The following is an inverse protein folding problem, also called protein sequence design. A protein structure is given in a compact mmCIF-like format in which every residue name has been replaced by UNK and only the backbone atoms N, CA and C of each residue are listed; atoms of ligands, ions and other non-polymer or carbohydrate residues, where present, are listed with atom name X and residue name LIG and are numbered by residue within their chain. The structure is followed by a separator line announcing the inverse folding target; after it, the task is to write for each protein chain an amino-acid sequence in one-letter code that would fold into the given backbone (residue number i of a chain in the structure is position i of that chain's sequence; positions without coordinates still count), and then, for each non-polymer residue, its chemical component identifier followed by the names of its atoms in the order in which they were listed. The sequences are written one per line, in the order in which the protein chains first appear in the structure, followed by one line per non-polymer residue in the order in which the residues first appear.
data_IF_281290047146
#
_entry.id   IF_281290047146
#
_cell.length_a   1.000
_cell.length_b   1.000
_cell.length_c   1.000
_cell.angle_alpha   90.00
_cell.angle_beta   90.00
_cell.angle_gamma   90.00
#
_symmetry.space_group_name_H-M   'P 1'
#
loop_
_entity.id
_entity.type
_entity.pdbx_description
1 polymer ?
#
# COMPACT_ATOMS: atom_id res chain seq x y z
N UNK A 1 4.51 -6.08 -11.27
CA UNK A 1 5.93 -6.08 -12.08
C UNK A 1 6.11 -7.65 -12.50
N UNK A 2 6.25 -7.83 -13.78
CA UNK A 2 6.97 -8.81 -14.00
C UNK A 2 7.83 -10.15 -13.24
N UNK A 3 8.16 -10.76 -12.20
CA UNK A 3 9.28 -11.21 -11.82
C UNK A 3 8.87 -12.94 -11.44
N UNK A 4 9.72 -13.90 -11.41
CA UNK A 4 9.78 -15.48 -11.12
C UNK A 4 9.43 -15.23 -8.87
N UNK A 5 9.81 -14.09 -8.35
CA UNK A 5 9.88 -14.04 -7.04
C UNK A 5 9.21 -12.80 -6.64
N UNK A 6 7.83 -13.16 -5.53
CA UNK A 6 6.80 -12.06 -5.29
C UNK A 6 6.60 -12.49 -3.75
N UNK A 7 6.48 -11.53 -2.50
CA UNK A 7 6.69 -11.41 -1.12
C UNK A 7 5.72 -10.75 -0.98
N UNK A 8 4.47 -11.01 0.04
CA UNK A 8 3.24 -10.43 0.02
C UNK A 8 3.58 -10.42 1.73
N UNK A 9 3.58 -9.27 1.91
CA UNK A 9 3.14 -9.23 3.30
C UNK A 9 1.74 -8.80 3.47
N UNK A 10 1.38 -9.25 4.85
CA UNK A 10 -0.02 -9.07 5.13
C UNK A 10 -0.61 -7.71 5.14
N UNK A 11 -1.84 -7.72 5.23
CA UNK A 11 -1.93 -5.65 5.64
C UNK A 11 -3.20 -5.99 7.03
N UNK A 12 -2.82 -5.02 7.10
CA UNK A 12 -3.96 -4.70 8.31
C UNK A 12 -5.18 -4.39 7.96
N UNK A 13 -6.08 -4.69 8.88
CA UNK A 13 -7.42 -4.07 8.66
C UNK A 13 -8.24 -4.47 10.02
N UNK A 14 -9.00 -3.97 9.82
CA UNK A 14 -10.02 -2.81 11.16
C UNK A 14 -10.82 -3.97 11.72
N UNK A 15 -10.76 -4.74 12.93
CA UNK A 15 -11.38 -6.02 13.85
C UNK A 15 -12.26 -5.42 14.31
N UNK A 16 -12.59 -4.14 14.99
CA UNK A 16 -13.65 -3.42 15.70
C UNK A 16 -14.80 -3.91 15.65
N UNK A 17 -15.60 -4.22 16.97
CA UNK A 17 -17.07 -4.51 16.80
C UNK A 17 -18.16 -3.56 15.67
N UNK A 18 -18.42 -3.92 14.84
CA UNK A 18 -18.98 -2.92 13.98
C UNK A 18 -18.56 -2.21 13.26
N UNK A 19 -17.35 -2.65 12.77
CA UNK A 19 -16.72 -1.41 11.79
C UNK A 19 -16.77 -1.33 10.62
N UNK A 20 -17.76 -3.15 9.83
CA UNK A 20 -17.90 -3.19 8.99
C UNK A 20 -16.85 -2.94 7.84
N UNK A 21 -15.73 -3.72 8.17
CA UNK A 21 -14.23 -3.14 7.78
C UNK A 21 -13.70 -4.34 7.25
N UNK A 22 -14.62 -5.78 7.75
CA UNK A 22 -14.15 -7.47 7.93
C UNK A 22 -13.80 -7.60 6.64
N UNK A 23 -12.36 -8.03 6.36
CA UNK A 23 -12.54 -8.75 5.02
C UNK A 23 -12.71 -9.40 5.03
N UNK A 24 -13.56 -10.11 3.94
CA UNK A 24 -14.20 -10.64 3.33
C UNK A 24 -13.98 -12.53 2.26
N UNK A 25 -14.23 -11.98 0.92
CA UNK A 25 -13.77 -12.80 0.32
C UNK A 25 -12.23 -12.48 -0.74
N UNK A 26 -11.01 -13.09 0.08
CA UNK A 26 -9.43 -12.56 -0.38
C UNK A 26 -9.24 -13.54 -1.48
N UNK A 27 -8.34 -12.96 -2.43
CA UNK A 27 -7.83 -14.23 -3.35
C UNK A 27 -6.50 -13.33 -4.14
N UNK A 28 -5.39 -14.73 -4.65
CA UNK A 28 -4.35 -14.33 -5.16
C UNK A 28 -4.46 -14.34 -6.98
N UNK A 29 -4.49 -13.31 -7.51
CA UNK A 29 -4.46 -13.63 -8.73
C UNK A 29 -2.86 -14.03 -9.01
N UNK A 30 -2.60 -14.78 -9.83
CA UNK A 30 -1.20 -14.74 -10.83
C UNK A 30 -1.76 -15.30 -12.54
N UNK A 31 -0.96 -14.33 -13.29
CA UNK A 31 -1.05 -14.06 -14.49
C UNK A 31 0.22 -14.05 -15.22
N UNK A 32 0.45 -14.49 -16.58
CA UNK A 32 1.57 -13.97 -17.50
C UNK A 32 1.52 -13.84 -18.68
N UNK A 33 1.88 -12.81 -19.77
CA UNK A 33 2.63 -13.12 -20.98
C UNK A 33 2.80 -14.02 -21.81
N UNK A 34 3.45 -15.01 -21.33
CA UNK A 34 3.75 -16.10 -21.70
C UNK A 34 3.08 -17.02 -22.69
N UNK A 35 3.56 -17.73 -23.66
CA UNK A 35 3.09 -18.23 -24.82
C UNK A 35 2.89 -20.00 -24.54
N UNK A 36 4.07 -20.49 -23.12
CA UNK A 36 4.45 -21.20 -23.16
C UNK A 36 4.04 -21.57 -21.27
N UNK A 37 3.83 -22.52 -20.78
CA UNK A 37 3.14 -23.04 -19.39
C UNK A 37 4.35 -22.26 -18.24
N UNK A 38 3.91 -21.59 -17.38
CA UNK A 38 4.42 -21.14 -15.99
C UNK A 38 3.86 -21.93 -14.88
N UNK A 39 5.05 -22.75 -14.58
CA UNK A 39 4.61 -23.69 -13.13
C UNK A 39 4.81 -22.55 -12.25
N UNK A 40 4.30 -22.54 -11.12
CA UNK A 40 4.13 -21.37 -9.76
C UNK A 40 3.90 -22.14 -8.26
N UNK A 41 4.00 -21.71 -7.27
CA UNK A 41 4.14 -22.17 -5.82
C UNK A 41 3.25 -21.11 -5.13
N UNK A 42 2.61 -21.23 -4.69
CA UNK A 42 1.95 -20.12 -3.60
C UNK A 42 2.30 -20.43 -1.87
N UNK A 43 3.43 -20.11 -1.21
CA UNK A 43 4.09 -20.36 0.28
C UNK A 43 3.26 -19.73 1.28
N UNK A 44 2.01 -19.97 1.77
CA UNK A 44 1.47 -19.55 3.07
C UNK A 44 2.84 -19.49 3.96
N UNK A 45 3.45 -18.35 4.45
CA UNK A 45 4.06 -18.09 5.89
C UNK A 45 3.94 -18.97 6.85
N UNK A 46 5.08 -19.18 7.28
CA UNK A 46 5.05 -20.57 8.41
C UNK A 46 3.92 -21.94 8.42
N UNK A 47 3.80 -21.96 6.85
CA UNK A 47 2.97 -23.40 6.50
C UNK A 47 3.53 -24.51 6.13
N UNK A 48 3.78 -25.57 6.11
CA UNK A 48 4.40 -26.60 6.05
C UNK A 48 4.07 -27.31 4.65
N UNK A 49 5.13 -27.82 3.69
CA UNK A 49 5.18 -27.67 2.74
C UNK A 49 3.49 -28.54 1.95
N UNK A 50 2.69 -29.19 2.84
CA UNK A 50 1.67 -29.80 2.75
C UNK A 50 0.75 -29.04 2.29
N UNK A 51 0.90 -27.76 2.65
CA UNK A 51 -0.22 -26.60 2.49
C UNK A 51 0.38 -25.54 1.24
N UNK A 52 1.31 -25.79 0.30
CA UNK A 52 1.83 -25.45 -0.65
C UNK A 52 0.86 -25.32 -1.50
N UNK A 53 0.49 -24.18 -2.60
CA UNK A 53 -0.15 -24.32 -3.53
C UNK A 53 0.15 -24.51 -4.83
N UNK A 54 0.64 -25.08 -5.57
CA UNK A 54 0.67 -24.99 -6.68
C UNK A 54 -0.13 -25.26 -8.08
N UNK A 55 0.48 -24.82 -9.55
CA UNK A 55 -0.61 -24.96 -10.10
C UNK A 55 0.03 -24.03 -11.88
N UNK A 56 -0.28 -23.96 -12.78
CA UNK A 56 0.10 -23.70 -13.70
C UNK A 56 -0.42 -22.21 -14.36
N UNK A 57 0.59 -20.98 -15.02
CA UNK A 57 -0.93 -20.26 -15.92
C UNK A 57 0.20 -19.86 -17.56
N UNK A 58 -0.64 -19.60 -18.51
CA UNK A 58 0.05 -19.00 -19.17
C UNK A 58 -1.00 -17.64 -19.99
N UNK A 59 -0.91 -17.19 -20.83
CA UNK A 59 -0.98 -16.55 -21.68
C UNK A 59 -2.38 -16.35 -21.65
N UNK A 60 -3.09 -17.74 -22.07
CA UNK A 60 -4.42 -17.58 -22.22
C UNK A 60 -5.34 -18.01 -21.01
N UNK A 61 -4.75 -18.14 -19.70
CA UNK A 61 -5.14 -18.86 -18.67
C UNK A 61 -4.10 -18.84 -17.13
N UNK A 62 -5.26 -17.71 -16.65
CA UNK A 62 -4.56 -16.94 -15.21
C UNK A 62 -4.88 -18.06 -13.59
N UNK A 63 -4.01 -17.84 -12.81
CA UNK A 63 -4.70 -18.38 -11.81
C UNK A 63 -5.57 -17.32 -10.62
N UNK A 64 -6.94 -17.76 -10.49
CA UNK A 64 -7.22 -16.92 -9.15
C UNK A 64 -7.54 -18.06 -8.03
N UNK A 65 -6.99 -17.70 -6.36
CA UNK A 65 -6.85 -18.60 -5.28
C UNK A 65 -7.45 -17.88 -4.72
N UNK A 66 -8.52 -18.51 -4.16
CA UNK A 66 -9.06 -18.30 -2.71
C UNK A 66 -7.99 -18.60 -1.43
N UNK A 67 -8.09 -17.70 -0.58
CA UNK A 67 -7.52 -17.76 0.38
C UNK A 67 -7.78 -17.61 2.29
N UNK A 68 -9.07 -17.22 1.68
CA UNK A 68 -9.91 -17.22 2.84
C UNK A 68 -10.74 -15.99 3.15
N UNK A 69 -11.37 -15.85 4.14
CA UNK A 69 -11.98 -14.94 4.85
C UNK A 69 -11.58 -14.17 6.05
N UNK A 70 -12.03 -13.05 6.77
CA UNK A 70 -11.52 -12.94 7.67
C UNK A 70 -9.93 -12.83 8.02
N UNK A 71 -9.55 -13.00 9.19
CA UNK A 71 -8.08 -13.18 9.62
C UNK A 71 -7.43 -14.23 8.73
N UNK A 72 -6.47 -14.07 8.44
CA UNK A 72 -5.90 -15.09 7.16
C UNK A 72 -4.55 -14.47 7.04
N UNK A 73 -3.88 -15.60 6.38
CA UNK A 73 -2.00 -14.88 6.15
C UNK A 73 -1.88 -13.45 5.49
N UNK A 74 -2.51 -12.93 4.72
CA UNK A 74 -2.77 -11.97 3.78
C UNK A 74 -3.29 -10.71 4.76
N UNK A 75 -4.68 -11.00 5.17
CA UNK A 75 -5.02 -9.78 6.02
C UNK A 75 -5.17 -10.43 7.49
N UNK A 76 -4.81 -9.48 7.89
CA UNK A 76 -4.39 -9.39 9.50
C UNK A 76 -6.11 -8.19 10.39
N UNK A 77 -6.72 -8.78 11.43
CA UNK A 77 -8.23 -8.54 11.38
C UNK A 77 -7.70 -7.81 13.17
N UNK A 78 -7.07 -6.40 13.18
CA UNK A 78 -6.68 -5.58 14.00
C UNK A 78 -7.56 -5.47 15.02
N UNK A 79 -7.39 -5.41 16.64
CA UNK A 79 -8.37 -4.81 17.94
C UNK A 79 -7.44 -4.04 18.62
N UNK A 80 -8.20 -3.28 19.14
CA UNK A 80 -7.50 -2.46 20.64
C UNK A 80 -6.83 -3.67 21.72
N UNK A 81 -5.24 -3.18 21.31
CA UNK A 81 -3.91 -3.88 21.83
C UNK A 81 -3.70 -5.61 20.92
N UNK A 82 -4.26 -5.53 20.11
CA UNK A 82 -4.08 -6.90 19.38
C UNK A 82 -2.81 -7.18 19.64
N UNK A 83 -2.15 -8.76 19.87
CA UNK A 83 -0.88 -8.98 20.15
C UNK A 83 -0.48 -9.10 18.19
N UNK A 84 -1.06 -9.01 17.45
CA UNK A 84 -0.61 -9.79 15.85
C UNK A 84 0.27 -8.36 15.72
N UNK A 85 -0.49 -6.84 16.16
CA UNK A 85 0.53 -5.33 15.87
C UNK A 85 1.79 -5.07 16.49
N UNK A 86 2.62 -4.66 16.16
CA UNK A 86 3.97 -4.50 17.09
C UNK A 86 4.64 -5.49 17.24
N UNK A 87 4.10 -6.36 16.40
CA UNK A 87 5.16 -7.77 16.76
C UNK A 87 5.84 -8.50 15.59
N UNK A 88 6.77 -9.13 16.05
CA UNK A 88 7.17 -10.25 14.59
C UNK A 88 6.43 -11.19 14.46
N UNK A 89 6.03 -12.15 13.25
CA UNK A 89 5.12 -12.88 13.01
C UNK A 89 5.77 -13.86 12.32
N UNK A 90 5.55 -14.94 12.18
CA UNK A 90 6.05 -15.88 11.56
C UNK A 90 5.37 -17.05 10.78
N UNK A 91 4.18 -16.37 10.77
CA UNK A 91 2.76 -17.42 10.22
C UNK A 91 2.21 -16.82 9.10
N UNK A 92 2.22 -15.24 8.77
CA UNK A 92 1.61 -14.00 7.71
C UNK A 92 2.45 -14.07 6.61
N UNK A 93 1.94 -13.46 5.84
CA UNK A 93 2.12 -13.28 4.45
C UNK A 93 2.24 -14.63 3.33
N UNK A 94 3.03 -14.20 1.93
CA UNK A 94 2.89 -15.31 1.11
C UNK A 94 3.86 -15.21 0.28
N UNK A 95 5.21 -16.29 0.16
CA UNK A 95 5.54 -15.95 -0.83
C UNK A 95 5.57 -16.83 -1.94
N UNK A 96 5.54 -16.36 -3.14
CA UNK A 96 4.99 -16.66 -4.72
C UNK A 96 6.39 -17.21 -5.46
N UNK A 97 6.78 -18.12 -6.05
CA UNK A 97 7.68 -18.69 -6.57
C UNK A 97 7.31 -19.15 -8.00
N UNK A 98 8.24 -18.78 -9.27
CA UNK A 98 7.36 -19.24 -10.36
C UNK A 98 9.07 -19.46 -11.79
N UNK A 99 8.78 -20.57 -12.34
CA UNK A 99 9.86 -21.06 -13.13
C UNK A 99 10.34 -20.16 -14.53
N UNK A 100 9.39 -18.98 -14.53
CA UNK A 100 9.29 -18.02 -15.44
C UNK A 100 8.53 -16.58 -14.96
N UNK A 101 8.74 -14.93 -15.06
CA UNK A 101 8.16 -14.30 -14.79
C UNK A 101 6.81 -13.92 -14.91
N UNK A 102 6.07 -13.56 -13.83
CA UNK A 102 4.74 -14.15 -13.85
C UNK A 102 4.43 -12.37 -12.86
N UNK A 103 2.88 -11.65 -13.03
CA UNK A 103 2.00 -11.19 -12.31
C UNK A 103 1.41 -11.39 -11.34
N UNK A 104 1.70 -10.94 -10.20
CA UNK A 104 0.86 -11.30 -9.02
C UNK A 104 0.08 -10.02 -8.40
N UNK A 105 -1.12 -10.11 -8.28
CA UNK A 105 -2.13 -9.09 -6.97
C UNK A 105 -2.66 -9.42 -6.33
N UNK A 106 -3.34 -9.19 -5.68
CA UNK A 106 -3.89 -9.65 -4.14
C UNK A 106 -5.54 -8.76 -4.22
N UNK A 107 -6.55 -9.71 -4.37
CA UNK A 107 -7.69 -8.56 -3.85
C UNK A 107 -8.55 -8.85 -3.04
N UNK A 108 -9.25 -8.20 -2.15
CA UNK A 108 -10.50 -8.35 -1.53
C UNK A 108 -11.61 -7.73 -1.26
N UNK A 109 -12.63 -8.33 -1.31
CA UNK A 109 -14.30 -7.63 -0.48
C UNK A 109 -13.68 -7.40 1.08
N UNK A 110 -14.48 -6.42 1.72
CA UNK A 110 -14.37 -6.03 2.87
C UNK A 110 -15.77 -5.57 3.35
N UNK A 111 -16.86 -6.23 4.10
CA UNK A 111 -18.02 -5.43 5.02
C UNK A 111 -19.08 -4.93 3.94
N UNK A 112 -18.98 -5.81 2.87
CA UNK A 112 -19.97 -5.66 1.99
C UNK A 112 -19.91 -4.49 0.99
N UNK A 113 -19.48 -3.81 1.40
CA UNK A 113 -19.32 -2.72 0.34
C UNK A 113 -17.63 -2.03 0.15
N UNK A 114 -16.84 -2.34 0.73
CA UNK A 114 -15.64 -2.16 0.32
C UNK A 114 -14.73 -3.07 -0.22
N UNK A 115 -13.63 -2.75 -1.29
CA UNK A 115 -13.06 -3.31 -1.64
C UNK A 115 -11.48 -3.17 -1.78
N UNK A 116 -10.42 -4.21 -2.24
CA UNK A 116 -9.17 -3.57 -2.04
C UNK A 116 -8.22 -4.56 -3.29
N UNK A 117 -7.27 -3.74 -3.59
CA UNK A 117 -6.48 -4.72 -4.53
C UNK A 117 -4.80 -4.15 -4.28
N UNK A 118 -4.09 -5.35 -4.07
CA UNK A 118 -2.37 -4.94 -4.41
C UNK A 118 -2.13 -5.48 -5.31
N UNK A 119 -0.88 -4.71 -5.76
CA UNK A 119 -0.22 -5.11 -6.80
C UNK A 119 0.91 -5.45 -6.70
N UNK A 120 1.73 -6.85 -6.56
CA UNK A 120 2.94 -7.41 -6.02
C UNK A 120 4.21 -6.45 -6.65
N UNK A 121 4.76 -5.80 -6.83
CA UNK A 121 6.44 -5.66 -7.59
C UNK A 121 7.49 -6.55 -7.74
N UNK A 122 7.26 -7.63 -7.21
CA UNK A 122 8.09 -8.46 -7.27
C UNK A 122 9.40 -8.04 -6.85
N UNK A 123 10.47 -8.71 -7.68
CA UNK A 123 11.36 -7.90 -7.29
C UNK A 123 12.33 -6.21 -7.61
N UNK A 124 11.17 -5.56 -8.08
CA UNK A 124 11.55 -4.55 -7.73
C UNK A 124 10.79 -3.77 -6.64
N UNK A 125 9.69 -4.53 -5.56
CA UNK A 125 9.22 -4.23 -4.08
C UNK A 125 10.69 -4.25 -3.57
N UNK A 126 12.03 -5.07 -3.63
CA UNK A 126 12.86 -5.09 -2.81
C UNK A 126 13.88 -3.43 -2.14
N UNK A 127 14.21 -3.71 -1.45
CA UNK A 127 14.74 -2.37 -1.01
C UNK A 127 15.35 -2.03 0.52
N UNK A 128 15.85 -0.93 0.71
CA UNK A 128 16.33 -1.03 2.33
C UNK A 128 16.17 0.21 2.84
N UNK A 129 14.77 0.81 2.28
CA UNK A 129 14.79 2.18 2.71
C UNK A 129 13.60 2.91 1.62
N UNK A 130 12.19 3.19 2.83
CA UNK A 130 11.04 3.11 2.16
C UNK A 130 11.09 4.79 3.02
N UNK A 131 9.44 5.08 2.26
CA UNK A 131 8.60 6.52 3.14
C UNK A 131 7.67 5.75 2.72
N UNK A 132 6.42 5.61 4.07
CA UNK A 132 5.16 5.17 3.91
C UNK A 132 4.49 5.89 3.26
N UNK A 133 2.79 5.54 2.79
CA UNK A 133 1.90 6.41 2.01
C UNK A 133 0.44 5.81 2.77
N UNK A 134 -0.40 6.39 3.23
CA UNK A 134 -1.80 6.01 3.68
C UNK A 134 -2.65 7.42 3.44
N UNK A 135 -4.11 7.19 3.60
CA UNK A 135 -4.79 8.08 3.51
C UNK A 135 -4.38 8.96 4.77
N UNK A 136 -4.97 10.42 4.66
CA UNK A 136 -4.60 11.05 5.62
C UNK A 136 -6.03 11.26 6.70
N UNK A 137 -6.97 10.31 5.81
CA UNK A 137 -7.98 9.79 6.76
C UNK A 137 -8.68 11.22 8.52
N UNK A 138 -8.84 12.10 7.68
CA UNK A 138 -8.98 13.86 8.21
C UNK A 138 -10.37 13.41 9.12
N UNK A 139 -10.60 13.63 9.97
CA UNK A 139 -11.67 13.15 10.81
C UNK A 139 -12.78 12.43 10.22
N UNK A 140 -12.24 11.22 10.75
CA UNK A 140 -12.81 9.84 10.67
C UNK A 140 -14.06 9.62 10.62
N UNK A 141 -15.71 9.46 9.90
CA UNK A 141 -16.88 9.60 10.19
C UNK A 141 -16.95 8.48 11.56
N UNK A 142 -16.27 7.57 11.62
CA UNK A 142 -16.90 6.43 12.65
C UNK A 142 -15.27 5.72 12.80
N UNK A 143 -15.34 4.32 13.81
CA UNK A 143 -14.39 3.62 14.05
C UNK A 143 -13.48 2.87 13.05
N UNK A 144 -13.94 2.52 11.56
CA UNK A 144 -13.46 1.59 10.99
C UNK A 144 -12.71 1.85 10.05
N UNK A 145 -11.89 3.36 10.31
CA UNK A 145 -10.38 3.46 9.97
C UNK A 145 -9.37 2.80 10.56
N UNK A 146 -8.66 2.47 9.57
CA UNK A 146 -7.00 2.24 9.96
C UNK A 146 -5.86 2.31 8.75
N UNK A 147 -4.69 2.72 9.54
CA UNK A 147 -3.46 3.12 8.61
C UNK A 147 -2.82 1.90 9.27
N UNK A 148 -1.49 1.38 8.27
CA UNK A 148 -1.21 0.48 8.52
C UNK A 148 0.16 0.50 7.59
N UNK A 149 1.87 -0.09 8.31
CA UNK A 149 2.60 -0.50 7.50
C UNK A 149 2.92 -2.08 7.47
N UNK A 150 3.43 -2.44 6.92
CA UNK A 150 4.38 -3.79 6.62
C UNK A 150 5.20 -4.37 6.26
N UNK A 151 5.99 -5.31 6.37
CA UNK A 151 7.07 -5.46 6.14
C UNK A 151 7.64 -6.96 6.43
N UNK A 152 7.61 -7.57 5.56
CA UNK A 152 8.71 -8.37 5.50
C UNK A 152 9.86 -8.74 5.20
N UNK A 153 10.68 -9.31 5.97
CA UNK A 153 12.36 -9.71 5.66
C UNK A 153 12.53 -10.93 4.54
N UNK A 154 13.71 -10.97 3.92
CA UNK A 154 13.71 -11.76 2.74
C UNK A 154 14.78 -12.57 3.04
N UNK A 155 15.50 -12.41 4.42
CA UNK A 155 17.11 -13.17 4.79
C UNK A 155 16.74 -13.26 6.06
N UNK A 156 17.81 -14.57 7.19
CA UNK A 156 17.60 -14.25 8.59
C UNK A 156 18.67 -13.18 8.79
N UNK A 157 17.87 -12.81 10.28
CA UNK A 157 18.82 -11.50 10.72
C UNK A 157 18.77 -10.30 10.56
N UNK A 158 17.59 -9.95 9.26
CA UNK A 158 17.40 -8.66 8.94
C UNK A 158 17.52 -7.33 9.85
N UNK A 159 17.88 -6.19 10.32
CA UNK A 159 17.38 -5.36 11.17
C UNK A 159 16.66 -4.94 10.68
N UNK A 160 15.28 -4.04 10.82
CA UNK A 160 14.43 -3.08 10.15
C UNK A 160 13.73 -2.19 11.23
N UNK A 161 14.42 -0.75 11.36
CA UNK A 161 14.27 0.84 11.65
C UNK A 161 13.23 1.38 11.02
N UNK A 162 11.76 0.98 12.12
CA UNK A 162 10.63 2.69 11.54
C UNK A 162 10.78 3.12 12.43
N UNK A 163 11.75 4.90 11.75
CA UNK A 163 11.64 6.16 12.10
C UNK A 163 11.41 7.50 12.03
N UNK A 164 10.85 8.56 12.91
CA UNK A 164 10.63 9.35 12.40
C UNK A 164 9.04 9.21 13.32
N UNK A 165 8.35 8.12 13.52
CA UNK A 165 7.28 8.63 14.18
C UNK A 165 7.06 9.26 15.29
N UNK A 166 6.29 10.19 15.75
CA UNK A 166 5.83 11.14 16.71
C UNK A 166 5.14 10.49 17.62
N UNK A 167 5.71 10.99 18.98
CA UNK A 167 5.08 10.52 20.31
C UNK A 167 3.36 10.75 20.75
N UNK A 168 3.09 10.79 19.70
CA UNK A 168 1.78 11.30 20.26
C UNK A 168 0.73 10.73 18.84
N UNK A 169 1.39 9.51 18.25
CA UNK A 169 0.88 8.74 17.31
C UNK A 169 0.48 7.35 18.24
N UNK A 170 -0.70 6.74 18.46
CA UNK A 170 -1.19 5.91 19.06
C UNK A 170 -1.31 4.51 18.55
N UNK A 171 -0.02 3.80 18.31
CA UNK A 171 -0.06 2.76 18.00
C UNK A 171 -0.73 1.57 18.41
N UNK A 172 -1.43 0.53 17.57
CA UNK A 172 -1.89 -0.72 18.45
C UNK A 172 -0.96 -1.73 19.10
N UNK A 173 -1.14 -1.94 20.08
CA UNK A 173 -0.29 -2.89 21.45
C UNK A 173 1.19 -2.19 20.93
N UNK A 174 1.83 -1.05 21.07
CA UNK A 174 3.07 -0.23 21.53
C UNK A 174 2.96 0.89 22.76
N UNK A 175 3.29 0.67 22.80
CA UNK A 175 3.84 1.68 24.47
C UNK A 175 4.94 2.72 23.74
N UNK A 176 4.34 3.93 23.07
CA UNK A 176 5.19 5.39 22.78
C UNK A 176 5.89 5.65 24.20
N UNK A 177 7.18 6.23 23.76
CA UNK A 177 7.88 6.84 24.94
C UNK A 177 7.16 8.13 25.03
N UNK A 178 7.27 8.33 26.27
CA UNK A 178 6.63 9.94 26.85
C UNK A 178 7.45 10.57 26.02
N UNK A 179 6.81 12.02 26.21
CA UNK A 179 7.14 13.08 25.78
C UNK A 179 6.65 14.45 24.29
N UNK A 180 7.33 14.70 23.93
CA UNK A 180 7.36 15.62 22.66
C UNK A 180 8.71 15.05 21.69
N UNK A 181 8.36 14.90 20.49
CA UNK A 181 9.32 14.41 19.33
C UNK A 181 8.49 13.57 18.86
N UNK A 182 9.89 13.05 18.15
CA UNK A 182 9.68 11.33 17.61
C UNK A 182 10.50 10.17 18.41
N UNK A 183 10.17 8.71 17.85
CA UNK A 183 11.14 7.86 18.65
C UNK A 183 10.77 6.99 17.21
N UNK A 184 11.83 5.84 17.07
CA UNK A 184 12.15 4.73 16.58
C UNK A 184 11.90 3.23 17.08
N UNK A 185 11.37 2.67 16.29
CA UNK A 185 11.01 1.15 16.58
C UNK A 185 12.42 0.11 15.95
N UNK A 186 13.19 -0.72 16.59
CA UNK A 186 14.04 -1.34 16.17
C UNK A 186 13.83 -2.90 16.42
N UNK A 187 13.37 -3.53 15.02
CA UNK A 187 13.22 -5.33 15.33
C UNK A 187 14.27 -5.86 14.57
N UNK A 188 14.29 -7.16 14.78
CA UNK A 188 15.37 -8.34 14.00
C UNK A 188 14.47 -9.12 13.40
N UNK A 189 14.30 -9.38 11.99
CA UNK A 189 13.17 -10.44 11.41
C UNK A 189 14.22 -11.23 10.66
N UNK A 190 13.99 -12.69 10.90
CA UNK A 190 14.43 -13.36 9.72
C UNK A 190 13.85 -13.48 8.74
N UNK A 191 13.99 -14.96 7.65
CA UNK A 191 13.27 -14.95 6.02
C UNK A 191 12.10 -15.05 6.22
N UNK A 192 11.23 -14.28 5.82
CA UNK A 192 9.93 -14.43 5.83
C UNK A 192 8.86 -13.45 7.01
N UNK A 193 9.92 -13.56 8.06
CA UNK A 193 8.83 -12.97 9.21
C UNK A 193 8.54 -11.85 8.68
N UNK A 194 7.38 -11.28 9.10
CA UNK A 194 6.98 -10.08 9.20
C UNK A 194 6.70 -9.28 10.26
N UNK A 195 6.73 -8.02 10.28
CA UNK A 195 6.10 -6.78 11.32
C UNK A 195 5.40 -6.28 10.74
N UNK A 196 4.32 -5.69 11.79
CA UNK A 196 2.93 -4.76 11.22
C UNK A 196 2.96 -3.28 12.36
N UNK A 197 3.10 -2.46 11.86
CA UNK A 197 2.66 -0.98 12.61
C UNK A 197 1.29 -0.25 12.12
N UNK A 198 0.13 -0.12 13.18
CA UNK A 198 -0.99 0.13 12.71
C UNK A 198 -1.57 1.09 13.55
N UNK A 199 -2.51 2.07 12.80
CA UNK A 199 -3.29 2.91 13.87
C UNK A 199 -4.32 2.52 13.81
N UNK A 200 -5.46 3.13 14.80
CA UNK A 200 -6.76 3.51 14.90
C UNK A 200 -7.08 5.70 14.19
N UNK A 201 -7.16 5.83 13.18
CA UNK A 201 -7.65 7.03 13.20
C UNK A 201 -8.83 7.72 13.86
N UNK A 202 -9.21 6.89 14.33
CA UNK A 202 -10.50 7.90 15.46
C UNK A 202 -10.05 7.58 16.55
N UNK A 203 -9.07 7.03 16.83
CA UNK A 203 -8.37 7.53 18.32
C UNK A 203 -7.79 8.70 18.81
N UNK A 204 -7.38 9.34 17.64
CA UNK A 204 -6.43 10.48 17.81
C UNK A 204 -6.29 11.40 16.44
N UNK A 205 -6.45 12.86 16.65
CA UNK A 205 -5.96 13.12 15.77
C UNK A 205 -4.59 13.38 15.25
N UNK A 206 -3.51 13.02 16.35
CA UNK A 206 -2.34 12.11 15.36
C UNK A 206 -1.99 11.10 14.64
N UNK A 207 -3.16 10.11 14.47
CA UNK A 207 -3.73 8.75 14.00
C UNK A 207 -4.06 8.94 12.41
N UNK A 208 -4.72 10.04 12.33
CA UNK A 208 -5.05 10.67 11.15
C UNK A 208 -4.43 10.25 9.74
N UNK A 209 -3.43 10.96 9.70
CA UNK A 209 -1.93 11.23 9.47
C UNK A 209 -0.37 10.84 9.91
N UNK A 210 -0.62 9.94 10.76
CA UNK A 210 0.74 9.60 11.84
C UNK A 210 1.63 8.67 11.12
N UNK A 211 0.80 7.85 10.33
CA UNK A 211 2.42 7.25 9.67
C UNK A 211 2.13 6.91 8.07
N UNK A 212 2.15 8.41 7.63
CA UNK A 212 2.04 8.68 6.32
C UNK A 212 3.96 9.07 6.57
N UNK A 213 4.71 8.94 5.46
CA UNK A 213 6.09 9.47 5.67
C UNK A 213 6.90 8.66 6.77
N UNK A 214 6.40 7.89 7.51
CA UNK A 214 7.39 6.99 8.08
C UNK A 214 8.52 6.64 7.41
N UNK A 215 10.13 6.70 8.02
CA UNK A 215 11.16 5.69 7.69
C UNK A 215 11.01 4.74 8.10
N UNK A 216 11.13 4.19 6.87
CA UNK A 216 11.54 2.05 7.21
C UNK A 216 12.68 2.05 6.47
N UNK A 217 13.74 1.54 7.24
CA UNK A 217 15.21 1.04 6.83
C UNK A 217 15.86 0.08 7.42
N UNK A 218 16.68 -0.99 6.84
CA UNK A 218 16.89 -1.91 7.11
C UNK A 218 18.28 -2.32 6.03
N UNK A 219 18.99 -3.28 7.14
CA UNK A 219 20.28 -3.46 6.74
C UNK A 219 20.17 -4.65 5.33
N UNK A 220 19.12 -5.51 5.39
CA UNK A 220 19.11 -6.36 3.95
C UNK A 220 17.90 -5.88 3.10
N UNK A 221 17.51 -6.56 2.23
CA UNK A 221 16.74 -6.98 1.14
C UNK A 221 15.03 -6.47 1.84
N UNK A 222 14.03 -5.85 2.15
CA UNK A 222 12.87 -6.30 2.52
C UNK A 222 11.88 -5.71 1.74
N UNK A 223 10.66 -5.77 1.59
CA UNK A 223 9.35 -5.57 0.90
C UNK A 223 8.56 -5.07 1.85
N UNK A 224 7.49 -3.86 1.57
CA UNK A 224 6.52 -3.14 2.31
C UNK A 224 5.26 -2.91 1.53
N UNK A 225 4.65 -3.11 2.43
CA UNK A 225 2.88 -2.90 1.93
C UNK A 225 2.35 -1.88 2.97
N UNK A 226 1.86 -1.08 2.26
CA UNK A 226 1.29 0.31 3.12
C UNK A 226 0.16 0.83 2.70
N UNK A 227 -0.84 1.61 3.48
CA UNK A 227 -2.05 2.14 2.99
C UNK A 227 -3.08 1.73 4.29
N UNK A 228 -4.17 2.22 3.83
CA UNK A 228 -5.31 2.13 4.89
C UNK A 228 -6.38 1.23 4.39
N UNK A 229 -6.43 0.38 5.45
CA UNK A 229 -8.23 -0.24 4.94
C UNK A 229 -9.28 0.30 5.58
N UNK A 230 -10.20 0.56 4.51
CA UNK A 230 -11.32 1.61 4.63
C UNK A 230 -10.58 2.70 5.63
N UNK A 231 -9.90 3.63 4.62
CA UNK A 231 -9.83 4.81 4.91
C UNK A 231 -9.94 6.47 3.33
N UNK A 232 -9.58 7.15 3.82
CA UNK A 232 -10.07 8.58 3.22
C UNK A 232 -9.20 9.91 3.14
N UNK A 233 -8.99 10.08 1.73
CA UNK A 233 -8.38 11.70 2.03
C UNK A 233 -9.25 12.78 2.26
N UNK A 234 -11.22 12.40 1.88
CA UNK A 234 -11.86 13.25 2.62
C UNK A 234 -12.44 13.11 3.68
N UNK A 235 -12.80 14.63 4.62
CA UNK A 235 -13.91 14.60 5.56
C UNK A 235 -15.32 14.34 5.66
N UNK A 236 -14.97 12.66 5.31
CA UNK A 236 -17.06 12.68 5.09
C UNK A 236 -16.79 11.01 5.41
N UNK A 237 -17.79 10.14 4.91
CA UNK A 237 -18.81 8.72 4.53
C UNK A 237 -17.55 8.34 3.96
N UNK A 238 -17.25 8.54 2.94
CA UNK A 238 -16.73 7.77 1.50
C UNK A 238 -15.26 7.14 2.41
N UNK A 239 -15.17 5.73 1.91
CA UNK A 239 -13.95 5.50 2.30
C UNK A 239 -13.59 4.33 1.67
N UNK A 240 -12.93 3.39 1.38
CA UNK A 240 -12.53 1.96 1.14
C UNK A 240 -11.03 1.86 1.18
N UNK A 241 -10.72 0.64 0.96
CA UNK A 241 -8.84 -0.04 1.16
C UNK A 241 -8.50 1.11 0.26
N UNK A 242 -7.28 1.41 0.19
CA UNK A 242 -5.80 2.43 -0.04
C UNK A 242 -4.78 1.10 0.26
N UNK A 243 -4.90 0.33 -0.42
CA UNK A 243 -3.46 -0.49 -0.31
C UNK A 243 -2.50 -0.88 -1.66
N UNK A 244 -0.98 -0.73 -1.25
CA UNK A 244 0.33 -1.09 -2.26
C UNK A 244 0.88 -1.90 -1.51
N UNK A 245 1.54 -2.48 -2.23
CA UNK A 245 3.23 -2.79 -2.05
C UNK A 245 3.97 -1.51 -3.08
N UNK A 246 4.51 -1.21 -2.20
CA UNK A 246 5.64 0.31 -2.46
C UNK A 246 6.95 -0.34 -2.95
N UNK A 247 7.97 0.35 -3.39
CA UNK A 247 9.02 0.18 -3.94
C UNK A 247 10.64 0.99 -2.97
N UNK A 248 11.20 0.68 -2.86
CA UNK A 248 12.68 1.41 -2.15
C UNK A 248 13.58 2.93 -3.00
N UNK A 249 13.80 3.33 -2.22
CA UNK A 249 13.54 4.99 -2.40
C UNK A 249 14.93 5.54 -3.87
N UNK A 250 15.56 4.28 -3.89
CA UNK A 250 16.09 4.12 -4.81
C UNK A 250 15.50 4.04 -6.54
N UNK A 251 13.91 3.61 -6.51
CA UNK A 251 13.52 3.20 -7.70
C UNK A 251 12.37 4.65 -7.73
N UNK A 252 12.14 5.80 -6.81
CA UNK A 252 11.44 6.82 -6.70
C UNK A 252 11.78 7.70 -7.55
N UNK A 253 11.63 8.66 -8.34
CA UNK A 253 12.10 9.75 -9.02
C UNK A 253 11.29 11.12 -8.47
N UNK A 254 11.71 12.17 -9.85
CA UNK A 254 11.32 13.46 -9.56
C UNK A 254 10.27 13.69 -10.61
N UNK A 255 9.48 13.12 -11.56
CA UNK A 255 8.80 13.51 -12.57
C UNK A 255 7.36 12.81 -12.37
N UNK A 256 6.60 13.11 -12.45
CA UNK A 256 5.22 11.72 -12.84
C UNK A 256 4.17 12.42 -13.30
N UNK A 257 3.52 11.88 -13.40
CA UNK A 257 1.85 11.96 -14.48
C UNK A 257 1.00 10.83 -13.79
N UNK A 258 0.21 11.76 -13.87
CA UNK A 258 -1.51 11.06 -13.29
C UNK A 258 -2.36 11.74 -13.90
N UNK A 259 -3.56 10.74 -14.14
CA UNK A 259 -4.62 10.99 -14.81
C UNK A 259 -5.77 10.95 -13.62
N UNK A 260 -6.90 12.37 -13.94
CA UNK A 260 -7.77 12.50 -12.76
C UNK A 260 -8.57 10.70 -13.26
N UNK A 261 -9.11 10.17 -12.15
CA UNK A 261 -10.30 9.28 -12.41
C UNK A 261 -11.84 9.54 -12.42
N UNK A 262 -12.82 9.33 -12.19
CA UNK A 262 -14.52 9.65 -12.21
C UNK A 262 -14.90 10.30 -10.62
N UNK A 263 -14.20 10.75 -10.01
CA UNK A 263 -14.83 11.55 -8.85
C UNK A 263 -14.53 12.88 -8.93
N UNK A 264 -14.71 13.87 -7.66
CA UNK A 264 -15.10 15.40 -7.53
C UNK A 264 -13.77 14.96 -6.79
N UNK A 265 -13.30 16.74 -7.11
CA UNK A 265 -11.98 16.93 -6.98
C UNK A 265 -11.58 17.00 -5.53
N UNK A 266 -12.04 16.58 -4.54
CA UNK A 266 -12.12 16.42 -3.51
C UNK A 266 -11.90 14.93 -2.94
N UNK A 267 -11.71 14.17 -3.68
CA UNK A 267 -11.41 12.73 -3.84
C UNK A 267 -10.35 12.11 -4.86
N UNK A 268 -9.95 13.31 -5.73
CA UNK A 268 -9.25 12.91 -6.56
C UNK A 268 -7.50 13.29 -6.20
N UNK A 269 -6.83 12.89 -5.16
CA UNK A 269 -5.90 13.39 -4.63
C UNK A 269 -4.75 12.80 -5.34
N UNK A 270 -3.70 13.44 -4.82
CA UNK A 270 -2.10 12.84 -4.90
C UNK A 270 -1.38 12.96 -3.93
N UNK A 271 -1.17 12.32 -3.44
CA UNK A 271 -0.13 12.21 -1.85
C UNK A 271 1.05 12.25 -2.49
N UNK A 272 2.40 13.40 -2.04
CA UNK A 272 4.07 13.11 -2.39
C UNK A 272 4.63 13.13 -1.58
N UNK A 273 5.47 11.98 -0.87
CA UNK A 273 6.06 12.22 0.50
C UNK A 273 7.72 12.60 0.16
N UNK A 274 8.22 13.29 1.00
CA UNK A 274 9.75 13.59 0.75
C UNK A 274 10.55 12.89 1.11
N UNK A 275 11.51 12.23 0.31
CA UNK A 275 12.80 11.96 0.60
C UNK A 275 13.85 12.54 1.17
N UNK A 276 14.28 13.88 0.90
CA UNK A 276 14.94 14.76 1.45
C UNK A 276 14.27 16.26 1.59
N UNK A 277 14.64 17.02 2.60
CA UNK A 277 14.72 18.09 3.06
C UNK A 277 14.57 19.36 2.15
N UNK A 278 14.04 20.61 2.40
CA UNK A 278 13.54 21.40 1.13
C UNK A 278 12.91 21.26 -0.25
N UNK A 279 12.58 19.11 -0.48
CA UNK A 279 11.57 19.29 -1.48
C UNK A 279 10.59 20.12 -2.39
N UNK A 280 11.32 20.76 -3.10
CA UNK A 280 10.36 21.75 -4.07
C UNK A 280 9.14 20.95 -5.21
N UNK A 281 8.25 21.14 -5.11
CA UNK A 281 6.95 20.39 -6.06
C UNK A 281 6.99 21.84 -6.71
N UNK A 282 6.18 21.13 -8.10
CA UNK A 282 6.15 22.52 -9.10
C UNK A 282 4.74 21.45 -10.08
N UNK A 283 3.96 21.91 -10.32
CA UNK A 283 3.01 21.21 -11.10
C UNK A 283 2.50 22.14 -12.40
N UNK A 284 2.22 20.86 -13.52
CA UNK A 284 1.61 21.28 -14.77
C UNK A 284 2.61 22.52 -15.41
N UNK A 285 3.82 22.43 -15.40
CA UNK A 285 4.89 22.88 -15.76
C UNK A 285 5.24 24.39 -15.22
N UNK A 286 4.25 24.37 -14.16
CA UNK A 286 4.88 26.09 -13.73
C UNK A 286 6.15 25.68 -13.29
N UNK A 287 6.78 27.04 -13.64
CA UNK A 287 7.92 27.57 -12.93
C UNK A 287 7.91 27.90 -11.24
N UNK A 288 7.08 28.57 -10.68
CA UNK A 288 6.63 28.73 -9.39
C UNK A 288 6.30 27.62 -8.75
N UNK A 289 7.10 27.67 -7.08
CA UNK A 289 6.91 26.65 -6.58
C UNK A 289 5.65 26.49 -5.71
N UNK A 290 4.86 25.37 -5.84
CA UNK A 290 3.22 24.90 -5.21
C UNK A 290 3.68 24.59 -4.05
N UNK A 291 4.81 24.09 -3.70
CA UNK A 291 4.88 23.79 -1.91
C UNK A 291 6.52 23.23 -1.70
N UNK A 292 6.81 23.41 -0.85
CA UNK A 292 8.01 22.80 -0.11
C UNK A 292 7.19 21.63 0.77
N UNK A 293 8.40 20.87 0.98
CA UNK A 293 8.07 19.65 2.12
C UNK A 293 9.49 19.01 2.66
N UNK A 294 9.44 18.61 3.57
CA UNK A 294 11.02 18.27 4.36
C UNK A 294 10.55 16.99 4.97
N UNK A 295 11.78 15.85 4.63
CA UNK A 295 11.58 14.87 4.99
C UNK A 295 11.78 14.22 6.80
N UNK A 296 12.52 15.32 7.13
CA UNK A 296 12.42 15.31 8.48
C UNK A 296 11.69 16.10 9.56
N UNK A 297 10.64 16.61 8.97
CA UNK A 297 9.52 17.69 9.26
C UNK A 297 8.45 16.88 9.46
N UNK A 298 7.81 16.30 10.73
CA UNK A 298 6.66 15.24 10.25
C UNK A 298 5.26 16.17 10.11
N UNK A 299 5.47 17.46 10.51
CA UNK A 299 3.97 18.45 10.52
C UNK A 299 4.12 18.81 8.60
N UNK A 300 5.51 18.35 7.94
CA UNK A 300 5.70 18.94 6.60
C UNK A 300 6.28 18.04 5.65
N UNK A 301 6.44 16.67 5.75
CA UNK A 301 6.72 15.48 4.97
C UNK A 301 6.07 15.45 3.87
N UNK A 302 5.21 15.57 3.78
CA UNK A 302 4.17 15.31 2.30
C UNK A 302 3.50 16.70 2.07
N UNK A 303 2.61 16.74 0.91
CA UNK A 303 1.90 17.11 0.07
C UNK A 303 0.61 16.15 -0.27
N UNK A 304 -0.60 16.88 -0.29
CA UNK A 304 -1.48 16.01 -1.07
C UNK A 304 -1.60 17.21 -1.97
N UNK A 305 -1.89 17.35 -3.07
CA UNK A 305 -2.80 17.77 -4.32
C UNK A 305 -3.82 17.47 -4.77
N UNK A 306 -5.19 18.00 -4.52
CA UNK A 306 -6.83 17.78 -4.97
C UNK A 306 -6.81 18.09 -6.60
N UNK A 307 -8.40 17.23 -6.93
CA UNK A 307 -8.40 17.15 -8.52
C UNK A 307 -8.63 18.79 -8.81
N UNK A 308 -8.98 19.64 -8.57
CA UNK A 308 -8.78 20.98 -8.77
C UNK A 308 -6.97 21.54 -9.52
N UNK A 309 -6.13 20.54 -9.01
CA UNK A 309 -4.90 21.01 -9.55
C UNK A 309 -4.40 20.08 -10.78
N UNK A 310 -5.37 19.47 -11.06
CA UNK A 310 -5.23 18.68 -12.44
C UNK A 310 -5.63 19.50 -13.49
N UNK A 311 -5.36 20.04 -14.65
CA UNK A 311 -5.34 20.27 -16.21
C UNK A 311 -6.53 20.11 -16.69
N UNK A 312 -7.76 21.37 -16.33
CA UNK A 312 -8.93 21.21 -16.47
C UNK A 312 -9.69 20.35 -18.15
N UNK A 313 -8.44 20.90 -19.14
CA UNK A 313 -9.04 19.92 -20.62
C UNK A 313 -8.40 18.75 -20.68
N UNK A 314 -7.61 18.47 -20.35
CA UNK A 314 -6.69 17.44 -20.52
C UNK A 314 -7.06 15.96 -19.14
N UNK A 315 -7.32 16.27 -18.41
CA UNK A 315 -7.82 15.65 -16.86
C UNK A 315 -6.21 15.13 -16.33
N UNK A 316 -5.33 15.69 -16.67
CA UNK A 316 -3.88 15.14 -16.21
C UNK A 316 -3.29 16.12 -15.46
N UNK A 317 -2.64 15.31 -14.20
CA UNK A 317 -1.76 16.02 -13.47
C UNK A 317 -0.11 16.05 -13.57
N UNK A 318 0.26 16.91 -14.10
CA UNK A 318 2.31 16.65 -14.58
C UNK A 318 2.72 17.02 -13.29
N UNK A 319 3.47 16.48 -12.38
CA UNK A 319 4.47 16.54 -10.71
C UNK A 319 5.95 17.07 -11.58
N UNK A 320 6.61 17.74 -10.88
CA UNK A 320 8.16 17.78 -10.78
C UNK A 320 8.43 18.25 -9.11
N UNK A 321 9.23 17.35 -8.85
CA UNK A 321 9.97 17.89 -7.30
C UNK A 321 11.30 17.89 -7.87
N UNK A 322 12.16 18.91 -6.96
CA UNK A 322 13.37 19.31 -6.56
C UNK A 322 14.49 18.11 -6.41
N UNK A 323 14.11 16.96 -5.59
CA UNK A 323 14.73 15.84 -4.82
C UNK A 323 13.56 14.88 -5.46
N UNK A 324 14.06 13.31 -5.10
CA UNK A 324 12.88 12.19 -5.13
C UNK A 324 11.81 12.20 -4.27
N UNK A 325 10.02 12.10 -4.57
CA UNK A 325 9.63 11.69 -3.88
C UNK A 325 8.95 10.49 -3.87
N UNK A 326 8.40 9.45 -2.97
CA UNK A 326 7.57 8.88 -3.05
C UNK A 326 6.07 9.81 -3.55
N UNK A 327 5.12 9.06 -4.59
CA UNK A 327 3.76 9.29 -5.46
C UNK A 327 2.67 8.57 -4.91
N UNK A 328 1.95 8.75 -4.54
CA UNK A 328 0.42 7.97 -4.41
C UNK A 328 -0.65 8.35 -5.09
N UNK A 329 -1.49 7.58 -5.97
CA UNK A 329 -2.57 8.32 -6.26
C UNK A 329 -4.09 7.90 -5.39
N UNK A 330 -4.95 9.03 -5.16
CA UNK A 330 -6.23 8.13 -4.22
C UNK A 330 -6.99 8.67 -5.82
N UNK A 331 -8.42 7.42 -5.89
CA UNK A 331 -9.21 7.63 -7.14
C UNK A 331 -10.78 7.78 -6.54
N UNK A 332 -11.54 8.61 -6.51
CA UNK A 332 -13.08 8.51 -6.18
C UNK A 332 -14.08 7.65 -7.58
N UNK A 333 -15.29 8.31 -6.64
CA UNK A 333 -16.27 7.77 -7.82
C UNK A 333 -16.92 8.98 -8.62
N UNK A 334 -18.16 9.07 -9.26
CA UNK A 334 -18.28 9.89 -10.23
C UNK A 334 -19.69 10.18 -9.46
N UNK A 335 -20.10 9.61 -8.38
CA UNK A 335 -21.23 9.60 -8.01
C UNK A 335 -21.65 10.06 -6.16
N UNK A 336 -20.53 9.30 -5.53
CA UNK A 336 -19.79 9.52 -4.16
C UNK A 336 -18.85 9.39 -3.87
N UNK A 337 -18.22 9.51 -3.12
CA UNK A 337 -17.08 9.61 -2.33
C UNK A 337 -16.22 8.17 -2.02
N UNK A 338 -17.43 7.04 -1.69
CA UNK A 338 -16.99 5.40 -1.74
C UNK A 338 -16.21 4.69 -3.29
N UNK A 339 -15.62 4.53 -3.07
CA UNK A 339 -14.42 3.91 -3.72
C UNK A 339 -13.09 4.30 -4.27
N UNK A 340 -12.72 4.96 -2.90
CA UNK A 340 -11.50 5.80 -2.75
C UNK A 340 -10.18 4.86 -2.55
N UNK A 341 -9.90 4.66 -3.78
CA UNK A 341 -8.54 3.64 -3.73
C UNK A 341 -7.07 4.57 -3.79
N UNK A 342 -6.07 3.70 -2.74
CA UNK A 342 -5.25 4.23 -3.12
C UNK A 342 -4.02 3.26 -3.95
N UNK A 343 -2.96 3.79 -4.66
CA UNK A 343 -2.19 2.82 -5.05
C UNK A 343 -0.71 4.20 -5.09
N UNK A 344 0.34 3.32 -5.19
CA UNK A 344 1.55 3.71 -5.40
C UNK A 344 1.81 3.64 -7.31
N UNK A 345 2.40 5.00 -7.37
CA UNK A 345 2.56 5.54 -8.82
C UNK A 345 4.21 5.25 -9.12
N UNK A 346 4.75 4.95 -10.26
CA UNK A 346 6.29 4.97 -10.49
C UNK A 346 6.35 6.64 -10.90
N UNK A 347 7.70 6.18 -10.65
CA UNK A 347 8.15 7.87 -11.29
C UNK A 347 8.23 7.44 -13.18
N UNK A 348 7.95 8.61 -13.78
CA UNK A 348 8.24 8.95 -15.31
C UNK A 348 9.22 7.80 -15.84
N UNK A 349 9.24 7.10 -16.44
CA UNK A 349 10.46 6.68 -16.88
C UNK A 349 10.58 6.31 -18.30
N UNK A 350 11.78 6.33 -19.40
CA UNK A 350 12.43 5.88 -20.58
C UNK A 350 11.98 4.47 -20.73
N UNK A 351 12.48 3.68 -19.76
CA UNK A 351 12.44 2.12 -19.83
C UNK A 351 10.74 1.35 -19.95
N UNK A 352 9.48 2.05 -19.19
CA UNK A 352 8.29 2.10 -19.54
C UNK A 352 8.02 1.42 -20.90
N UNK A 353 7.51 -0.14 -21.05
CA UNK A 353 7.47 -0.53 -22.15
C UNK A 353 5.69 -0.39 -22.88
N UNK A 354 5.20 0.78 -22.18
CA UNK A 354 4.21 1.22 -22.79
C UNK A 354 2.98 0.80 -23.07
N UNK A 355 3.19 -1.33 -22.26
CA UNK A 355 1.94 -1.70 -23.04
C UNK A 355 1.28 -2.03 -21.40
N UNK A 356 0.19 -2.65 -21.08
CA UNK A 356 -0.43 -3.46 -20.11
C UNK A 356 -1.31 -4.76 -20.70
N UNK A 357 -0.77 -5.71 -19.94
CA UNK A 357 -1.31 -7.06 -20.86
C UNK A 357 -1.13 -8.10 -19.57
N UNK A 358 -2.92 -8.84 -19.85
CA UNK A 358 -3.21 -10.07 -19.07
C UNK A 358 -3.54 -9.53 -17.91
N UNK A 359 -4.32 -8.38 -17.49
CA UNK A 359 -4.79 -8.12 -16.24
C UNK A 359 -5.91 -9.19 -16.03
N UNK A 360 -6.13 -10.36 -15.27
CA UNK A 360 -6.90 -11.29 -14.46
C UNK A 360 -7.78 -10.33 -14.35
N UNK A 361 -9.18 -10.69 -14.64
CA UNK A 361 -10.69 -10.40 -13.80
C UNK A 361 -10.69 -9.22 -13.27
N UNK A 362 -10.33 -7.81 -13.69
CA UNK A 362 -9.90 -6.82 -13.64
C UNK A 362 -10.81 -6.11 -13.40
N UNK A 363 -12.66 -6.48 -13.49
CA UNK A 363 -13.73 -6.46 -13.05
C UNK A 363 -14.48 -6.82 -11.85
N UNK A 364 -13.90 -7.95 -11.58
CA UNK A 364 -14.15 -9.04 -10.32
C UNK A 364 -12.98 -9.55 -8.84
N UNK A 365 -13.68 -9.26 -8.18
CA UNK A 365 -12.86 -10.45 -7.25
C UNK A 365 -13.98 -11.49 -6.85
N UNK A 366 -13.57 -12.45 -7.08
CA UNK A 366 -13.80 -14.10 -7.07
C UNK A 366 -14.84 -14.14 -7.99
N UNK A 367 -16.52 -14.21 -7.50
CA UNK A 367 -17.88 -13.99 -8.28
C UNK A 367 -18.67 -12.60 -8.93
N UNK A 368 -18.02 -11.58 -7.71
CA UNK A 368 -18.34 -10.36 -7.48
C UNK A 368 -17.88 -9.14 -8.79
N UNK A 369 -18.83 -8.29 -9.21
CA UNK A 369 -18.40 -7.48 -10.41
C UNK A 369 -18.15 -6.35 -9.67
N UNK A 370 -17.37 -5.60 -10.06
CA UNK A 370 -16.49 -4.35 -9.54
C UNK A 370 -16.88 -3.02 -11.24
N UNK A 371 -16.62 -2.37 -11.12
CA UNK A 371 -16.05 -1.18 -11.56
C UNK A 371 -14.99 -0.67 -11.76
N UNK A 372 -14.41 -1.98 -12.72
CA UNK A 372 -12.83 -1.77 -13.28
C UNK A 372 -12.23 -0.21 -14.40
N UNK A 373 -11.50 0.02 -14.00
CA UNK A 373 -10.61 1.18 -15.32
C UNK A 373 -9.38 0.76 -15.32
N UNK A 374 -8.88 1.04 -16.19
CA UNK A 374 -7.34 0.96 -17.23
C UNK A 374 -7.12 2.06 -18.18
#
# INVERSE_FOLDING_TARGET
QLSKNHYIPPIASNGRSGSNADPEDQFIYISTPSSIDVNYTVIPVGSSPASYITGVVSKSAYAEISVGTGDTNFAIQLTDGDAEAAAVLNNKGYVINADRPVYVSVRLEAGGAQAGALVSKGSAGLGKSFRSGSFDSQNPGSNNYLNFISVMATSDNTSVTFDQIERTVDLINYAEPAGAGTFSINETLDAFETYVLAVFPSNTAANEDGLIGVLIESDKDIVVNTGSSNGSFWNGSGRDYGIDQIVGIEKVGTEYAFVKGGGNDGWENVLLVATEDNTEIRVNGNTAVHSTIDASDTNNRYVILEGNEYDATHETLFVTASEKVFAYQGIGSGTNEANQSMFFVPPLSCQSVGSVDNIPNIEFIGTEEYNGFV
#
